data_IF_847807103796
#
_entry.id   IF_847807103796
#
_cell.length_a   1.000
_cell.length_b   1.000
_cell.length_c   1.000
_cell.angle_alpha   90.00
_cell.angle_beta   90.00
_cell.angle_gamma   90.00
#
_symmetry.space_group_name_H-M   'P 1'
#
loop_
_entity.id
_entity.type
_entity.pdbx_description
1 polymer ?
#
# COMPACT_ATOMS: atom_id res chain seq x y z
N UNK A 1 15.49 -13.90 11.18
CA UNK A 1 14.67 -14.71 10.55
C UNK A 1 14.63 -15.08 8.82
N UNK A 2 13.16 -15.51 8.60
CA UNK A 2 12.84 -16.18 6.98
C UNK A 2 12.86 -14.58 6.66
N UNK A 3 12.22 -13.98 7.51
CA UNK A 3 11.44 -12.20 6.42
C UNK A 3 12.70 -11.37 6.14
N UNK A 4 13.56 -11.18 6.69
CA UNK A 4 14.79 -10.29 6.95
C UNK A 4 15.75 -11.44 5.89
N UNK A 5 16.16 -12.37 5.40
CA UNK A 5 16.73 -12.74 4.28
C UNK A 5 16.23 -12.68 3.04
N UNK A 6 14.52 -12.85 2.61
CA UNK A 6 13.77 -12.14 1.74
C UNK A 6 14.67 -10.61 1.46
N UNK A 7 13.79 -9.81 2.85
CA UNK A 7 14.72 -8.70 2.34
C UNK A 7 16.07 -7.96 1.92
N UNK A 8 16.87 -8.79 2.49
CA UNK A 8 18.74 -8.64 1.92
C UNK A 8 18.28 -9.83 0.57
N UNK A 9 17.59 -10.80 -0.12
CA UNK A 9 17.84 -10.92 -1.59
C UNK A 9 17.44 -9.75 -2.41
N UNK A 10 16.30 -9.18 -2.07
CA UNK A 10 15.62 -7.86 -2.82
C UNK A 10 17.18 -6.76 -2.54
N UNK A 11 17.49 -6.62 -1.64
CA UNK A 11 18.99 -5.83 -1.28
C UNK A 11 19.38 -6.30 -2.47
N UNK A 12 20.37 -7.31 -2.19
CA UNK A 12 21.20 -7.42 -3.19
C UNK A 12 21.32 -8.21 -4.82
N UNK A 13 19.86 -7.31 -5.25
CA UNK A 13 19.25 -8.26 -6.68
C UNK A 13 18.50 -6.68 -7.23
N UNK A 14 18.66 -5.82 -6.53
CA UNK A 14 18.05 -4.41 -6.85
C UNK A 14 19.63 -3.67 -7.12
N UNK A 15 19.12 -2.43 -7.39
CA UNK A 15 20.05 -0.91 -7.63
C UNK A 15 20.39 -0.36 -6.29
N UNK A 16 21.07 0.47 -6.20
CA UNK A 16 21.40 1.48 -4.93
C UNK A 16 20.18 2.20 -4.62
N UNK A 17 19.97 1.87 -3.45
CA UNK A 17 18.40 3.00 -2.72
C UNK A 17 18.99 3.97 -2.38
N UNK A 18 18.13 4.83 -2.14
CA UNK A 18 18.36 6.09 -1.55
C UNK A 18 17.12 6.33 -0.45
N UNK A 19 16.35 5.47 -0.34
CA UNK A 19 14.98 5.22 0.30
C UNK A 19 15.88 4.34 1.73
N UNK A 20 15.71 5.43 2.53
CA UNK A 20 15.91 4.33 4.29
C UNK A 20 14.72 3.69 4.95
N UNK A 21 14.31 2.12 5.06
CA UNK A 21 13.27 1.38 5.92
C UNK A 21 13.87 1.32 7.34
N UNK A 22 12.91 0.93 7.49
CA UNK A 22 13.14 0.42 9.25
C UNK A 22 14.27 -0.73 9.11
N UNK A 23 14.85 -0.23 10.41
CA UNK A 23 15.99 -1.68 10.43
C UNK A 23 15.73 -3.12 10.57
N UNK A 24 16.85 -3.98 10.30
CA UNK A 24 16.20 -5.26 10.78
C UNK A 24 15.60 -5.73 12.25
N UNK A 25 15.98 -5.91 13.13
CA UNK A 25 15.94 -5.50 14.66
C UNK A 25 14.73 -5.10 14.88
N UNK A 26 14.12 -3.60 14.51
CA UNK A 26 12.48 -3.44 14.17
C UNK A 26 11.95 -4.25 13.74
N UNK A 27 12.02 -3.80 12.43
CA UNK A 27 11.25 -5.37 11.75
C UNK A 27 10.99 -6.85 12.81
N UNK A 28 12.08 -7.76 13.03
CA UNK A 28 12.43 -8.48 13.56
C UNK A 28 11.16 -8.48 15.47
N UNK A 29 11.28 -7.22 15.57
CA UNK A 29 10.45 -6.71 16.77
C UNK A 29 8.99 -6.68 16.35
N UNK A 30 8.51 -6.30 15.46
CA UNK A 30 7.14 -5.89 15.14
C UNK A 30 6.32 -7.25 14.25
N UNK A 31 7.54 -8.13 13.85
CA UNK A 31 7.34 -9.63 12.81
C UNK A 31 6.84 -10.59 13.93
N UNK A 32 6.88 -10.54 15.32
CA UNK A 32 6.43 -11.21 16.28
C UNK A 32 4.58 -10.56 16.69
N UNK A 33 4.66 -9.47 16.64
CA UNK A 33 2.78 -9.22 17.12
C UNK A 33 1.70 -8.76 16.09
N UNK A 34 2.75 -8.30 14.30
CA UNK A 34 1.93 -8.01 13.98
C UNK A 34 2.28 -9.01 12.00
N UNK A 35 1.37 -9.64 11.63
CA UNK A 35 0.96 -10.65 10.83
C UNK A 35 0.88 -9.83 9.54
N UNK A 36 0.57 -8.50 9.26
CA UNK A 36 0.51 -7.95 8.21
C UNK A 36 1.97 -7.45 7.55
N UNK A 37 2.61 -7.60 8.56
CA UNK A 37 4.11 -7.30 8.28
C UNK A 37 4.77 -8.10 7.68
N UNK A 38 4.48 -9.59 8.37
CA UNK A 38 5.26 -10.71 7.59
C UNK A 38 4.24 -11.05 6.34
N UNK A 39 3.19 -11.25 6.31
CA UNK A 39 2.69 -11.14 4.92
C UNK A 39 3.09 -10.19 3.63
N UNK A 40 3.27 -8.94 3.68
CA UNK A 40 4.06 -7.72 3.17
C UNK A 40 5.06 -8.15 2.72
N UNK A 41 5.77 -8.69 3.31
CA UNK A 41 7.41 -9.17 2.98
C UNK A 41 7.48 -10.20 2.18
N UNK A 42 6.35 -11.26 2.36
CA UNK A 42 6.22 -12.46 1.77
C UNK A 42 5.82 -12.26 0.66
N UNK A 43 4.89 -11.94 0.21
CA UNK A 43 4.28 -11.44 -1.08
C UNK A 43 5.05 -10.15 -1.94
N UNK A 44 5.41 -9.02 -1.06
CA UNK A 44 6.61 -8.50 -1.95
C UNK A 44 7.93 -9.24 -2.41
N UNK A 45 8.56 -10.27 -1.99
CA UNK A 45 9.36 -11.01 -2.30
C UNK A 45 9.24 -11.43 -3.51
N UNK A 46 7.71 -12.25 -3.55
CA UNK A 46 7.23 -13.20 -4.73
C UNK A 46 7.29 -12.57 -5.63
N UNK A 47 6.72 -10.71 -5.54
CA UNK A 47 6.32 -9.81 -6.41
C UNK A 47 8.06 -9.68 -7.37
N UNK A 48 8.60 -9.10 -6.35
CA UNK A 48 9.49 -8.90 -6.90
C UNK A 48 10.74 -10.15 -7.94
N UNK A 49 10.43 -11.49 -7.97
CA UNK A 49 10.94 -12.15 -8.44
C UNK A 49 10.33 -12.17 -9.69
N UNK A 50 9.52 -11.97 -9.74
CA UNK A 50 8.35 -11.87 -11.17
C UNK A 50 8.72 -10.39 -11.57
N UNK A 51 8.56 -9.41 -11.61
CA UNK A 51 9.54 -8.03 -11.48
C UNK A 51 10.91 -8.12 -12.19
N UNK A 52 11.46 -9.06 -11.58
CA UNK A 52 12.96 -9.26 -12.47
C UNK A 52 12.62 -10.07 -13.38
N UNK A 53 12.19 -11.19 -13.40
CA UNK A 53 11.63 -11.84 -14.48
C UNK A 53 11.08 -10.87 -15.78
N UNK A 54 10.13 -9.93 -15.62
CA UNK A 54 9.48 -9.58 -16.47
C UNK A 54 10.22 -8.36 -17.00
N UNK A 55 11.36 -7.16 -16.14
CA UNK A 55 11.69 -6.16 -16.61
C UNK A 55 13.27 -6.47 -16.05
N UNK A 56 13.53 -7.65 -15.79
CA UNK A 56 15.57 -7.97 -16.19
C UNK A 56 15.97 -6.85 -15.24
N UNK A 57 17.31 -6.49 -15.89
CA UNK A 57 18.35 -5.83 -15.00
C UNK A 57 18.12 -4.54 -15.20
N UNK A 58 16.87 -3.76 -15.22
CA UNK A 58 15.97 -2.55 -15.25
C UNK A 58 15.90 -2.42 -13.79
N UNK A 59 15.51 -4.02 -12.99
CA UNK A 59 15.14 -3.77 -11.68
C UNK A 59 16.38 -3.53 -10.91
N UNK A 60 17.48 -3.41 -11.21
CA UNK A 60 19.18 -2.93 -10.74
C UNK A 60 19.17 -1.52 -10.75
N UNK A 61 18.51 -0.87 -11.88
CA UNK A 61 18.96 0.65 -11.43
C UNK A 61 18.96 1.28 -10.56
N UNK A 62 19.98 2.19 -10.02
CA UNK A 62 19.32 3.00 -8.94
C UNK A 62 18.63 3.53 -8.80
N UNK A 63 17.63 3.67 -7.69
CA UNK A 63 16.27 3.94 -7.55
C UNK A 63 15.65 5.31 -8.05
N UNK A 64 16.43 6.03 -8.28
CA UNK A 64 16.02 7.05 -8.89
C UNK A 64 15.87 7.28 -10.46
N UNK A 65 16.84 6.78 -11.06
CA UNK A 65 16.39 6.05 -12.24
C UNK A 65 15.73 4.97 -12.81
N UNK A 66 15.27 4.60 -11.56
CA UNK A 66 14.05 3.57 -11.97
C UNK A 66 12.89 3.90 -11.57
N UNK A 67 12.77 4.74 -10.72
CA UNK A 67 11.35 5.76 -10.78
C UNK A 67 11.23 6.61 -12.24
N UNK A 68 12.39 7.18 -12.68
CA UNK A 68 12.45 8.01 -14.33
C UNK A 68 11.92 7.12 -14.75
N UNK A 69 12.54 5.46 -14.80
CA UNK A 69 12.09 4.49 -16.06
C UNK A 69 10.75 4.38 -15.90
N UNK A 70 10.15 4.15 -14.88
CA UNK A 70 8.78 3.53 -14.60
C UNK A 70 8.10 4.65 -14.78
N UNK A 71 7.86 5.99 -14.88
CA UNK A 71 7.29 7.44 -14.69
C UNK A 71 7.41 7.86 -16.01
N UNK A 72 8.68 7.14 -17.00
CA UNK A 72 8.33 8.05 -18.65
C UNK A 72 7.81 8.08 -19.52
N UNK A 73 7.03 7.58 -19.17
CA UNK A 73 5.65 7.63 -20.66
C UNK A 73 4.69 8.40 -19.76
N UNK A 74 4.67 9.22 -18.51
CA UNK A 74 3.35 10.15 -18.25
C UNK A 74 3.86 11.48 -17.32
N UNK A 75 3.44 12.29 -17.97
CA UNK A 75 3.34 13.51 -16.77
C UNK A 75 3.07 13.41 -15.51
N UNK A 76 3.84 13.61 -14.52
CA UNK A 76 3.90 13.73 -13.26
C UNK A 76 3.61 15.32 -13.14
N UNK A 77 1.98 15.59 -12.89
CA UNK A 77 1.65 16.90 -12.22
C UNK A 77 1.80 17.72 -10.81
N UNK A 78 2.99 16.68 -10.09
CA UNK A 78 3.44 16.54 -8.48
C UNK A 78 4.50 17.55 -8.57
N UNK A 79 4.88 18.50 -7.44
CA UNK A 79 6.36 19.29 -7.89
C UNK A 79 7.18 17.82 -7.44
N UNK A 80 8.26 17.85 -7.70
CA UNK A 80 9.38 16.70 -7.28
C UNK A 80 9.87 16.00 -5.79
N UNK A 81 9.62 17.58 -5.10
CA UNK A 81 9.61 17.17 -3.66
C UNK A 81 8.37 16.73 -3.02
N UNK A 82 7.51 16.43 -3.51
CA UNK A 82 5.88 15.94 -2.92
C UNK A 82 5.58 14.63 -3.49
N UNK A 83 5.88 14.15 -4.13
CA UNK A 83 6.31 12.80 -4.85
C UNK A 83 7.24 11.23 -3.86
N UNK A 84 6.73 10.53 -3.61
CA UNK A 84 7.59 9.60 -3.28
C UNK A 84 8.55 9.15 -3.66
N UNK A 85 9.88 9.02 -2.93
CA UNK A 85 11.26 8.69 -3.21
C UNK A 85 11.44 7.63 -3.58
N UNK A 86 10.61 6.91 -3.94
CA UNK A 86 10.87 5.07 -3.70
C UNK A 86 9.69 4.33 -4.82
N UNK A 87 9.82 3.71 -5.56
CA UNK A 87 9.79 2.36 -5.78
C UNK A 87 8.66 1.17 -4.43
N UNK A 88 7.23 1.49 -4.75
CA UNK A 88 6.49 0.31 -3.75
C UNK A 88 6.14 -0.78 -4.67
N UNK A 89 6.34 -2.18 -4.24
CA UNK A 89 5.94 -3.41 -5.10
C UNK A 89 4.75 -4.00 -4.05
N UNK A 90 4.99 -4.28 -3.04
CA UNK A 90 3.94 -4.26 -2.03
C UNK A 90 2.89 -3.86 -1.03
N UNK A 91 2.41 -3.67 -0.38
CA UNK A 91 1.75 -3.27 1.15
C UNK A 91 0.40 -3.48 1.26
N UNK A 92 0.74 -4.16 2.58
CA UNK A 92 -0.46 -4.54 3.71
C UNK A 92 -0.89 -3.90 4.70
N UNK A 93 -1.64 -3.90 5.09
CA UNK A 93 -2.61 -3.33 6.76
C UNK A 93 -1.08 -2.15 6.47
N UNK A 94 -0.36 -1.08 7.63
CA UNK A 94 0.57 -0.43 7.51
C UNK A 94 1.81 -0.76 6.96
N UNK A 95 2.20 -1.49 5.86
CA UNK A 95 3.33 -1.72 5.81
C UNK A 95 2.94 -1.50 4.47
N UNK A 96 4.29 -0.63 3.83
CA UNK A 96 5.01 -0.79 2.58
C UNK A 96 5.89 -1.22 2.27
N UNK A 97 6.47 -2.52 1.34
CA UNK A 97 7.63 -2.37 0.75
C UNK A 97 8.12 -2.31 -0.59
N UNK A 98 9.74 -1.37 -0.59
CA UNK A 98 9.83 -1.01 -1.91
C UNK A 98 10.58 -2.11 -2.68
N UNK A 99 11.13 -1.84 -3.85
CA UNK A 99 11.69 -2.52 -4.92
C UNK A 99 13.46 -2.86 -4.92
N UNK A 100 13.58 -1.98 -3.80
CA UNK A 100 14.70 -2.17 -3.16
C UNK A 100 15.18 -2.98 -1.62
N UNK A 101 13.56 -3.59 -1.46
CA UNK A 101 14.00 -3.82 -0.14
C UNK A 101 13.74 -3.37 1.16
N UNK A 102 13.29 -1.77 0.90
CA UNK A 102 12.91 -1.54 2.27
C UNK A 102 11.71 -1.53 2.56
N UNK A 103 11.77 -1.41 3.84
CA UNK A 103 10.20 -1.48 4.38
C UNK A 103 9.77 -0.08 5.19
N UNK A 104 8.32 0.84 5.31
CA UNK A 104 7.75 1.46 5.47
C UNK A 104 6.97 1.46 5.91
N UNK A 105 6.35 1.84 6.84
CA UNK A 105 5.20 1.97 8.13
C UNK A 105 5.01 3.25 7.40
N UNK A 106 3.35 3.20 6.91
CA UNK A 106 2.18 4.42 6.14
C UNK A 106 1.74 4.76 7.38
N UNK A 107 2.05 5.88 7.60
CA UNK A 107 1.84 6.90 8.17
C UNK A 107 0.64 7.99 7.50
N UNK A 108 1.05 7.82 6.45
CA UNK A 108 1.03 9.51 5.77
C UNK A 108 -0.38 9.54 5.00
N UNK A 109 -1.39 8.22 4.52
CA UNK A 109 -2.22 8.24 3.46
C UNK A 109 -3.56 9.20 3.87
N UNK A 110 -3.25 10.53 4.05
CA UNK A 110 -4.13 11.67 4.48
C UNK A 110 -5.70 11.58 5.36
N UNK A 111 -6.13 9.58 6.07
CA UNK A 111 -7.27 9.52 6.25
C UNK A 111 -7.66 8.54 5.53
N UNK A 112 -7.02 8.23 3.83
CA UNK A 112 -7.83 7.69 3.12
C UNK A 112 -7.82 5.71 3.43
N UNK A 113 -6.38 5.78 4.14
CA UNK A 113 -6.95 4.18 4.48
C UNK A 113 -6.80 4.43 5.66
N UNK A 114 -7.78 4.16 5.98
CA UNK A 114 -8.08 4.11 7.50
C UNK A 114 -8.48 2.65 8.16
N UNK A 115 -8.18 1.51 7.17
CA UNK A 115 -8.60 -0.18 7.43
C UNK A 115 -6.60 -0.02 6.74
N UNK A 116 -6.03 0.18 6.57
CA UNK A 116 -4.95 -0.01 5.75
C UNK A 116 -4.79 -0.09 4.54
N UNK A 117 -3.72 -0.97 3.92
CA UNK A 117 -3.25 -1.09 2.52
C UNK A 117 -3.84 -2.45 2.38
N UNK A 118 -4.45 -2.60 1.77
CA UNK A 118 -4.86 -4.39 1.06
C UNK A 118 -5.94 -4.57 1.86
N UNK A 119 -7.09 -3.92 2.72
CA UNK A 119 -7.55 -4.51 3.65
C UNK A 119 -8.71 -6.17 3.10
N UNK A 120 -8.65 -7.01 3.51
CA UNK A 120 -9.13 -7.98 2.44
C UNK A 120 -10.53 -8.50 2.59
N UNK A 121 -11.55 -8.03 3.53
CA UNK A 121 -12.89 -7.95 4.01
C UNK A 121 -13.51 -6.97 3.08
N UNK A 122 -12.66 -5.79 2.51
CA UNK A 122 -12.95 -4.59 1.45
C UNK A 122 -12.70 -5.11 0.17
N UNK A 123 -11.68 -5.72 -0.03
CA UNK A 123 -11.05 -6.71 -1.22
C UNK A 123 -12.36 -7.67 -1.60
N UNK A 124 -12.37 -8.53 -0.95
CA UNK A 124 -13.45 -9.83 -0.98
C UNK A 124 -14.99 -9.39 -1.52
N UNK A 125 -15.34 -7.83 -0.65
CA UNK A 125 -17.10 -7.50 -0.97
C UNK A 125 -16.61 -6.91 -2.47
N UNK A 126 -15.74 -6.18 -2.99
CA UNK A 126 -15.29 -5.94 -3.87
C UNK A 126 -15.12 -5.99 -5.35
N UNK A 127 -14.46 -7.37 -4.94
CA UNK A 127 -14.77 -8.34 -6.18
C UNK A 127 -15.90 -9.45 -6.64
N UNK A 128 -17.00 -9.22 -5.89
CA UNK A 128 -18.41 -9.49 -6.02
C UNK A 128 -18.66 -9.22 -7.23
N UNK A 129 -19.56 -9.96 -7.91
CA UNK A 129 -20.21 -8.99 -9.17
C UNK A 129 -21.21 -8.08 -8.25
N UNK A 130 -20.92 -7.43 -9.12
CA UNK A 130 -21.96 -5.98 -8.45
C UNK A 130 -23.17 -5.59 -9.44
N UNK A 131 -24.33 -4.60 -9.75
CA UNK A 131 -24.81 -4.04 -10.66
C UNK A 131 -23.97 -2.64 -10.70
N UNK A 132 -23.15 -2.49 -12.02
CA UNK A 132 -22.64 -1.50 -12.15
C UNK A 132 -23.89 -0.61 -12.76
N UNK A 133 -23.80 0.39 -11.93
CA UNK A 133 -24.72 1.65 -12.32
C UNK A 133 -24.73 2.51 -11.04
N UNK A 134 -24.93 3.46 -11.78
CA UNK A 134 -24.64 4.86 -11.37
C UNK A 134 -25.55 5.35 -10.52
N UNK A 135 -25.54 6.79 -9.75
CA UNK A 135 -26.65 7.33 -8.52
C UNK A 135 -28.22 7.30 -8.63
N UNK A 136 -28.44 7.63 -10.18
CA UNK A 136 -29.41 7.80 -10.61
C UNK A 136 -30.47 6.43 -10.95
N UNK A 137 -29.78 4.90 -10.62
CA UNK A 137 -30.35 4.15 -10.67
C UNK A 137 -30.90 3.25 -9.15
N UNK A 138 -31.86 3.37 -8.79
CA UNK A 138 -32.12 2.92 -7.13
C UNK A 138 -31.36 1.36 -6.78
N UNK A 139 -31.05 1.82 -5.67
CA UNK A 139 -29.72 0.10 -5.50
C UNK A 139 -30.09 0.42 -3.85
N UNK A 140 -30.22 -1.05 -3.24
CA UNK A 140 -30.00 -1.39 -1.94
C UNK A 140 -29.34 -1.10 -1.04
N UNK A 141 -27.78 -1.14 -2.02
CA UNK A 141 -26.54 -1.17 -0.79
C UNK A 141 -26.26 0.60 -0.82
N UNK A 142 -27.02 1.22 -1.44
CA UNK A 142 -27.24 3.01 -1.00
C UNK A 142 -28.08 2.74 0.24
N UNK A 143 -28.85 2.46 0.01
CA UNK A 143 -29.94 2.35 1.42
C UNK A 143 -29.18 2.02 2.34
N UNK A 144 -29.08 0.73 2.31
CA UNK A 144 -28.37 0.30 3.69
C UNK A 144 -27.16 1.07 4.43
N UNK A 145 -26.30 1.86 3.20
CA UNK A 145 -25.03 2.57 3.87
C UNK A 145 -25.37 4.14 4.37
N UNK A 146 -26.84 4.46 4.03
CA UNK A 146 -27.31 5.44 4.87
C UNK A 146 -28.23 5.16 5.62
N UNK A 147 -28.52 4.16 6.18
CA UNK A 147 -29.54 3.73 7.18
C UNK A 147 -27.71 3.67 8.17
N UNK A 148 -27.31 3.14 7.83
CA UNK A 148 -25.90 2.43 9.14
C UNK A 148 -25.15 3.87 9.62
N UNK A 149 -24.99 4.84 8.19
CA UNK A 149 -24.74 5.74 8.50
C UNK A 149 -25.47 7.58 9.70
N UNK A 150 -26.92 6.85 9.27
CA UNK A 150 -27.73 8.02 10.32
C UNK A 150 -27.74 7.29 11.84
N UNK A 151 -27.07 5.93 11.88
CA UNK A 151 -27.25 5.28 13.11
C UNK A 151 -25.99 6.02 14.29
N UNK A 152 -25.07 5.82 13.28
CA UNK A 152 -23.61 5.98 13.52
C UNK A 152 -23.24 7.91 13.64
N UNK A 153 -23.68 8.97 12.97
CA UNK A 153 -23.40 10.22 12.86
C UNK A 153 -24.44 11.04 13.09
N UNK A 154 -24.31 12.17 14.05
CA UNK A 154 -24.85 13.00 14.68
C UNK A 154 -26.09 13.02 15.65
N UNK A 155 -26.28 11.29 15.74
CA UNK A 155 -27.34 10.91 16.42
C UNK A 155 -27.47 11.31 18.51
N UNK A 156 -26.30 11.15 18.51
CA UNK A 156 -25.46 11.71 19.88
C UNK A 156 -25.72 13.14 19.95
N UNK A 157 -24.96 14.16 18.95
CA UNK A 157 -25.50 15.39 18.87
C UNK A 157 -26.49 16.38 19.49
N UNK A 158 -26.97 16.80 20.98
CA UNK A 158 -28.13 17.66 21.01
C UNK A 158 -27.64 18.60 20.32
N UNK A 159 -29.03 19.01 19.39
CA UNK A 159 -29.23 19.84 18.57
C UNK A 159 -29.32 21.30 18.91
N UNK A 160 -27.90 21.99 18.41
CA UNK A 160 -27.90 23.77 18.97
C UNK A 160 -28.90 23.88 18.54
N UNK A 161 -30.17 24.22 19.13
CA UNK A 161 -31.18 25.40 18.98
C UNK A 161 -30.49 26.72 18.65
N UNK A 162 -30.42 26.65 17.74
CA UNK A 162 -29.77 28.36 17.07
C UNK A 162 -31.34 29.03 17.20
#
# INVERSE_FOLDING_TARGET
MELIKKLHEIRRRSGPAVTKGLDDATLEAFAKTDRDLVEAVNVAYTEFLKLEEEFGEKVRLPEADLIHFLQSDFVNFYEANSVNPYVAIHAQGPWVVTANGAVLHDSGGYGMLGFGHAPQKIIDVMARQQVMANIMTANFSQKRITEKLKKEIGHTRSSRKG
#
